data_IF_443071130731
#
_entry.id   IF_443071130731
#
_cell.length_a   1.000
_cell.length_b   1.000
_cell.length_c   1.000
_cell.angle_alpha   90.00
_cell.angle_beta   90.00
_cell.angle_gamma   90.00
#
_symmetry.space_group_name_H-M   'P 1'
#
loop_
_entity.id
_entity.type
_entity.pdbx_description
1 polymer ?
#
# COMPACT_ATOMS: atom_id res chain seq x y z
N UNK A 1 -14.55 -8.27 -3.48
CA UNK A 1 -13.73 -7.81 -3.38
C UNK A 1 -12.78 -7.32 -2.81
N UNK A 2 -12.13 -7.31 -1.29
CA UNK A 2 -11.95 -5.80 -0.80
C UNK A 2 -10.65 -5.03 -1.45
N UNK A 3 -10.46 -4.47 -1.68
CA UNK A 3 -9.57 -3.62 -2.20
C UNK A 3 -8.37 -3.62 -1.27
N UNK A 4 -7.27 -3.81 -1.64
CA UNK A 4 -5.68 -3.51 -1.21
C UNK A 4 -4.77 -2.27 -1.06
N UNK A 5 -4.85 -1.41 -0.80
CA UNK A 5 -4.05 -0.25 -0.98
C UNK A 5 -2.65 -0.01 0.17
N UNK A 6 -2.04 0.34 -0.83
CA UNK A 6 -0.62 -0.34 0.26
C UNK A 6 0.53 1.30 0.45
N UNK A 7 0.28 1.87 -0.75
CA UNK A 7 0.84 3.01 -0.44
C UNK A 7 -0.09 4.78 -1.53
N UNK A 8 -0.28 5.81 -0.48
CA UNK A 8 -0.38 7.38 -0.95
C UNK A 8 0.87 7.92 -1.29
N UNK A 9 0.97 8.44 -2.44
CA UNK A 9 1.57 9.50 -2.86
C UNK A 9 1.64 10.99 -2.72
N UNK A 10 1.74 12.13 -2.13
CA UNK A 10 1.51 13.49 -2.82
C UNK A 10 2.88 13.85 -3.12
N UNK A 11 3.27 13.98 -4.54
CA UNK A 11 4.35 14.93 -4.88
C UNK A 11 4.13 16.37 -5.44
N UNK A 12 5.35 17.25 -5.72
CA UNK A 12 5.48 18.08 -6.63
C UNK A 12 5.19 18.12 -8.10
N UNK A 13 4.77 18.60 -9.06
CA UNK A 13 5.12 18.35 -10.63
C UNK A 13 6.23 18.20 -10.75
N UNK A 14 7.69 18.49 -10.50
CA UNK A 14 8.77 18.29 -10.52
C UNK A 14 9.49 17.05 -9.69
N UNK A 15 8.59 16.30 -8.85
CA UNK A 15 8.82 15.17 -8.39
C UNK A 15 9.39 14.92 -6.95
N UNK A 16 9.23 15.90 -6.59
CA UNK A 16 9.70 15.81 -5.21
C UNK A 16 8.43 15.11 -3.85
N UNK A 17 8.93 14.58 -3.08
CA UNK A 17 7.65 14.08 -2.16
C UNK A 17 7.56 14.81 -1.25
N UNK A 18 6.03 15.77 -1.45
CA UNK A 18 5.79 16.51 -0.64
C UNK A 18 5.26 15.63 0.46
N UNK A 19 3.96 14.61 0.71
CA UNK A 19 3.70 13.48 1.81
C UNK A 19 3.56 12.38 1.21
N UNK A 20 4.05 11.14 1.85
CA UNK A 20 3.40 9.87 1.61
C UNK A 20 2.73 9.17 2.85
N UNK A 21 2.02 7.94 2.26
CA UNK A 21 1.13 7.43 3.42
C UNK A 21 1.41 6.49 2.98
N UNK A 22 1.98 4.99 3.95
CA UNK A 22 2.56 3.18 3.49
C UNK A 22 1.00 3.04 4.27
N UNK A 23 0.25 1.65 3.60
CA UNK A 23 -0.97 0.95 4.11
C UNK A 23 -0.59 -0.38 4.21
N UNK A 24 0.20 -0.66 3.57
CA UNK A 24 1.28 -1.97 2.75
C UNK A 24 2.54 -2.57 3.16
N UNK A 25 3.04 -3.58 2.46
CA UNK A 25 4.10 -3.82 3.33
C UNK A 25 5.92 -3.17 1.85
N UNK A 26 5.21 -2.67 0.57
CA UNK A 26 5.83 -2.06 -0.37
C UNK A 26 6.91 -1.48 0.78
N UNK A 27 8.57 -1.34 0.30
CA UNK A 27 9.24 -0.25 0.88
C UNK A 27 9.86 -0.10 -0.50
N UNK A 28 9.95 0.93 -0.62
CA UNK A 28 10.54 1.77 -1.82
C UNK A 28 11.21 3.07 -1.52
N UNK A 29 12.63 3.57 -2.10
CA UNK A 29 12.50 5.19 -2.07
C UNK A 29 11.82 5.91 -2.19
N UNK A 30 10.93 7.18 -1.34
CA UNK A 30 9.94 7.81 -1.32
C UNK A 30 10.24 8.86 -2.58
N UNK A 31 11.63 9.43 -2.56
CA UNK A 31 11.80 10.54 -3.55
C UNK A 31 12.07 9.54 -5.32
N UNK A 32 12.51 8.43 -5.05
CA UNK A 32 12.77 7.63 -6.14
C UNK A 32 11.46 7.55 -6.85
N UNK A 33 10.29 7.27 -6.20
CA UNK A 33 9.31 6.49 -6.34
C UNK A 33 8.24 7.72 -6.89
N UNK A 34 8.32 9.19 -6.10
CA UNK A 34 7.89 10.14 -6.67
C UNK A 34 8.22 11.13 -7.82
N UNK A 35 9.54 11.02 -7.93
CA UNK A 35 10.21 11.78 -8.81
C UNK A 35 9.78 11.14 -10.51
N UNK A 36 9.88 9.59 -10.33
CA UNK A 36 9.84 8.54 -11.23
C UNK A 36 8.39 8.54 -11.96
N UNK A 37 6.87 8.65 -10.84
CA UNK A 37 5.54 9.01 -10.90
C UNK A 37 5.36 10.17 -11.74
N UNK A 38 5.98 11.34 -11.23
CA UNK A 38 5.56 12.57 -11.76
C UNK A 38 6.34 12.74 -13.40
N UNK A 39 7.28 12.35 -13.41
CA UNK A 39 8.14 11.90 -14.98
C UNK A 39 7.22 11.99 -15.49
N UNK A 40 6.52 10.50 -15.27
CA UNK A 40 5.59 9.52 -16.44
C UNK A 40 4.29 10.75 -16.16
N UNK A 41 3.66 11.39 -15.10
CA UNK A 41 2.67 12.13 -15.69
C UNK A 41 3.23 13.18 -16.48
N UNK A 42 3.86 14.29 -16.48
CA UNK A 42 4.54 15.15 -17.17
C UNK A 42 4.69 14.49 -18.62
N UNK A 43 5.00 13.44 -18.72
CA UNK A 43 5.50 12.71 -20.30
C UNK A 43 3.75 12.51 -20.95
N UNK A 44 3.25 12.08 -20.32
CA UNK A 44 0.95 12.27 -20.53
C UNK A 44 0.84 13.12 -20.60
N UNK A 45 1.19 14.33 -19.49
CA UNK A 45 0.67 15.84 -20.20
C UNK A 45 1.01 16.43 -21.79
N UNK A 46 2.39 16.04 -21.63
CA UNK A 46 2.89 16.18 -23.19
C UNK A 46 1.91 15.65 -24.60
N UNK A 47 1.76 14.51 -24.18
CA UNK A 47 0.73 13.79 -25.60
C UNK A 47 -0.59 13.67 -25.35
N UNK A 48 -1.27 13.96 -23.82
CA UNK A 48 -2.75 13.31 -23.78
C UNK A 48 -2.83 14.35 -22.64
N UNK A 49 -4.19 14.24 -21.78
CA UNK A 49 -4.91 15.18 -20.90
C UNK A 49 -4.01 14.74 -19.36
N UNK A 50 -3.43 13.70 -19.31
CA UNK A 50 -2.39 12.79 -18.25
C UNK A 50 -2.34 11.29 -18.36
N UNK A 51 -1.98 11.19 -17.28
CA UNK A 51 -1.68 9.71 -17.07
C UNK A 51 -3.29 9.25 -15.67
N UNK A 52 -3.78 8.01 -16.57
CA UNK A 52 -5.12 8.17 -15.85
C UNK A 52 -4.30 6.98 -14.40
N UNK A 53 -3.77 5.58 -14.84
CA UNK A 53 -3.11 4.66 -13.83
C UNK A 53 -1.50 4.42 -14.67
N UNK A 54 -1.10 3.99 -13.93
CA UNK A 54 0.33 2.66 -14.57
C UNK A 54 0.20 1.56 -13.86
N UNK A 55 -0.17 0.56 -14.65
CA UNK A 55 0.27 -0.68 -14.45
C UNK A 55 1.14 -1.71 -14.67
N UNK A 56 1.71 -2.19 -13.66
CA UNK A 56 2.53 -3.37 -13.38
C UNK A 56 1.72 -4.77 -13.24
N UNK A 57 2.76 -5.72 -13.38
CA UNK A 57 2.60 -7.04 -12.90
C UNK A 57 1.61 -7.25 -12.11
N UNK A 58 1.67 -6.90 -10.85
CA UNK A 58 1.12 -7.38 -9.55
C UNK A 58 0.18 -6.12 -9.01
N UNK A 59 0.57 -4.85 -9.14
CA UNK A 59 0.43 -3.43 -9.07
C UNK A 59 -0.44 -2.39 -10.22
N UNK A 60 -1.76 -1.34 -9.84
CA UNK A 60 -1.92 -0.85 -10.16
C UNK A 60 -1.69 0.90 -9.33
N UNK A 61 -1.20 2.03 -10.07
CA UNK A 61 -0.63 2.48 -9.93
C UNK A 61 -1.76 4.48 -10.51
N UNK A 62 -2.64 4.36 -9.73
CA UNK A 62 -3.86 5.37 -9.76
C UNK A 62 -3.37 6.79 -9.27
N UNK A 63 -3.68 7.77 -10.27
CA UNK A 63 -3.44 9.48 -10.35
C UNK A 63 -4.23 10.05 -10.51
N UNK A 64 -4.04 10.96 -9.97
CA UNK A 64 -5.02 12.15 -9.66
C UNK A 64 -3.71 13.35 -9.51
N UNK A 65 -4.23 14.69 -10.21
CA UNK A 65 -3.39 15.67 -10.61
C UNK A 65 -4.08 17.10 -10.07
N UNK A 66 -3.53 17.84 -9.71
CA UNK A 66 -3.72 19.59 -9.11
C UNK A 66 -3.03 19.83 -9.67
N UNK A 67 -3.20 21.61 -9.14
CA UNK A 67 -2.19 22.71 -9.39
C UNK A 67 -0.74 22.43 -8.42
N UNK A 68 0.51 22.37 -9.31
CA UNK A 68 1.87 22.03 -9.06
C UNK A 68 1.76 20.85 -8.26
N UNK A 69 0.87 19.97 -8.53
CA UNK A 69 0.99 18.94 -7.39
C UNK A 69 0.38 17.37 -8.20
N UNK A 70 1.05 15.89 -7.98
CA UNK A 70 0.17 14.73 -8.31
C UNK A 70 0.24 13.73 -7.24
N UNK A 71 -0.68 13.51 -7.27
CA UNK A 71 -1.28 12.36 -5.93
C UNK A 71 -1.61 10.82 -6.52
N UNK A 72 -0.88 9.88 -5.82
CA UNK A 72 -0.60 8.95 -6.87
C UNK A 72 -0.75 7.72 -5.60
N UNK A 73 -1.35 6.66 -5.87
CA UNK A 73 -2.22 6.12 -5.01
C UNK A 73 -2.01 4.33 -5.88
N UNK A 74 -1.19 3.35 -4.93
CA UNK A 74 -0.63 2.01 -5.32
C UNK A 74 -1.57 0.89 -4.80
N UNK A 75 -1.95 0.37 -5.57
CA UNK A 75 -3.49 -0.71 -4.94
C UNK A 75 -2.95 -1.76 -5.90
N UNK A 76 -3.68 -3.23 -5.21
CA UNK A 76 -3.53 -4.27 -6.15
C UNK A 76 -4.02 -4.35 -7.83
N UNK A 77 -3.15 -5.27 -8.52
CA UNK A 77 -3.15 -4.52 -10.08
C UNK A 77 -4.76 -5.35 -10.40
N UNK A 78 -5.47 -6.34 -9.90
CA UNK A 78 -6.74 -7.13 -9.67
C UNK A 78 -7.85 -6.29 -9.20
N UNK A 79 -7.68 -5.16 -8.49
CA UNK A 79 -8.84 -4.12 -7.70
C UNK A 79 -9.16 -3.43 -8.70
N UNK A 80 -10.40 -2.84 -8.23
CA UNK A 80 -11.22 -1.57 -9.11
C UNK A 80 -10.24 -0.06 -8.50
N UNK A 81 -9.60 0.44 -9.37
CA UNK A 81 -9.12 1.87 -9.46
C UNK A 81 -10.30 3.04 -8.90
N UNK A 82 -11.31 2.44 -9.83
CA UNK A 82 -12.67 3.57 -9.30
C UNK A 82 -12.97 3.97 -7.89
N UNK A 83 -12.47 3.12 -7.11
CA UNK A 83 -12.79 3.12 -5.61
C UNK A 83 -11.81 4.09 -5.02
N UNK A 84 -11.06 4.21 -5.46
CA UNK A 84 -9.61 4.71 -4.80
C UNK A 84 -9.50 6.30 -5.27
N UNK A 85 -10.20 6.32 -6.78
CA UNK A 85 -9.96 7.39 -7.52
C UNK A 85 -10.48 8.73 -6.93
N UNK A 86 -12.07 8.48 -6.54
CA UNK A 86 -12.94 9.70 -5.70
C UNK A 86 -12.18 9.87 -4.63
N UNK A 87 -11.71 9.15 -3.54
CA UNK A 87 -11.04 9.38 -2.41
C UNK A 87 -9.81 10.08 -2.53
N UNK A 88 -8.67 9.54 -3.60
CA UNK A 88 -7.52 10.52 -3.89
C UNK A 88 -7.63 11.72 -4.44
N UNK A 89 -8.70 11.94 -5.20
CA UNK A 89 -9.33 12.90 -5.74
C UNK A 89 -9.63 13.96 -4.21
N UNK A 90 -10.70 13.60 -3.84
CA UNK A 90 -10.54 14.33 -2.38
C UNK A 90 -9.82 15.18 -1.34
N UNK A 91 -8.61 13.80 -1.60
CA UNK A 91 -7.69 14.26 -0.85
C UNK A 91 -6.53 15.10 -1.48
N UNK A 92 -6.80 15.24 -2.42
CA UNK A 92 -5.76 16.31 -3.80
C UNK A 92 -6.24 17.32 -3.50
N UNK A 93 -7.81 17.45 -3.45
CA UNK A 93 -8.23 18.92 -3.48
C UNK A 93 -8.44 19.69 -1.71
N UNK A 94 -8.42 18.55 -0.82
CA UNK A 94 -8.09 19.28 0.43
C UNK A 94 -6.41 19.90 0.57
N UNK A 95 -6.16 19.13 -0.29
CA UNK A 95 -4.25 19.10 0.19
C UNK A 95 -3.87 20.74 -0.60
N UNK A 96 -4.41 20.93 -1.62
CA UNK A 96 -4.70 22.01 -2.75
C UNK A 96 -5.26 23.24 -1.36
N UNK A 97 -6.45 23.35 -1.21
CA UNK A 97 -7.08 23.99 -0.18
C UNK A 97 -6.23 24.52 0.85
N UNK A 98 -5.70 23.18 1.52
CA UNK A 98 -4.88 23.76 2.54
C UNK A 98 -3.49 24.16 2.13
N UNK A 99 -2.58 24.11 0.90
CA UNK A 99 -1.28 24.30 0.76
C UNK A 99 -1.16 25.29 -0.32
N UNK A 100 -1.54 25.54 -1.40
CA UNK A 100 -1.98 26.03 -2.20
C UNK A 100 -0.37 27.27 -2.40
N UNK A 101 -0.58 28.15 -1.09
CA UNK A 101 0.20 29.67 -1.20
C UNK A 101 1.44 28.75 -0.63
N UNK A 102 1.76 27.76 0.51
CA UNK A 102 2.60 26.91 1.41
C UNK A 102 3.39 27.02 -0.49
N UNK A 103 2.95 26.40 -1.43
CA UNK A 103 3.17 25.42 -2.54
C UNK A 103 4.30 26.59 -3.56
N UNK A 104 3.56 27.75 -3.56
CA UNK A 104 4.14 28.83 -4.65
C UNK A 104 5.17 29.17 -3.75
N UNK A 105 5.54 29.65 -2.31
CA UNK A 105 6.77 29.99 -1.55
C UNK A 105 8.01 28.72 -1.43
N UNK A 106 7.15 27.67 -2.00
CA UNK A 106 8.19 26.11 -1.09
C UNK A 106 9.40 26.46 -0.97
N UNK A 107 10.34 26.20 0.24
CA UNK A 107 11.46 26.14 -0.04
C UNK A 107 12.07 24.66 0.61
N UNK A 108 11.65 24.22 0.10
CA UNK A 108 11.95 22.31 0.34
C UNK A 108 11.54 21.69 1.30
N UNK A 109 10.39 22.16 2.47
CA UNK A 109 10.78 22.05 3.89
C UNK A 109 9.17 21.08 3.53
N UNK A 110 8.97 20.00 4.17
CA UNK A 110 8.00 18.89 3.73
C UNK A 110 7.12 18.62 5.34
N UNK A 111 7.33 18.80 6.44
CA UNK A 111 7.08 18.72 7.55
C UNK A 111 5.78 19.44 8.08
N UNK A 112 5.90 20.51 7.30
CA UNK A 112 4.03 20.90 7.33
C UNK A 112 3.12 19.98 6.68
N UNK A 113 3.31 19.38 5.73
CA UNK A 113 2.34 18.38 5.22
C UNK A 113 2.09 17.28 5.57
N UNK A 114 2.55 16.85 6.66
CA UNK A 114 2.36 15.87 7.72
C UNK A 114 0.78 16.16 8.29
N UNK A 115 0.71 17.30 8.59
CA UNK A 115 -1.08 17.36 9.26
C UNK A 115 -1.41 16.78 8.39
N UNK A 116 -1.80 16.80 7.09
CA UNK A 116 -3.00 15.79 6.45
C UNK A 116 -3.41 14.27 6.56
N UNK A 117 -2.31 13.83 7.14
CA UNK A 117 -1.86 12.13 7.95
C UNK A 117 -3.42 11.97 8.39
N UNK A 118 -4.47 12.63 9.37
CA UNK A 118 -5.71 12.72 10.00
C UNK A 118 -6.70 12.44 9.07
N UNK A 119 -6.72 13.59 7.70
CA UNK A 119 -7.55 13.48 6.70
C UNK A 119 -7.22 12.35 5.61
N UNK A 120 -5.90 12.02 5.23
CA UNK A 120 -5.95 10.91 4.75
C UNK A 120 -6.03 9.52 5.39
N UNK A 121 -5.71 9.35 6.62
CA UNK A 121 -6.40 7.72 6.90
C UNK A 121 -7.95 8.02 7.19
N UNK A 122 -8.34 8.86 7.55
CA UNK A 122 -10.04 8.83 7.43
C UNK A 122 -10.66 8.16 6.31
N UNK A 123 -10.06 8.76 5.09
CA UNK A 123 -10.44 8.42 3.78
C UNK A 123 -10.05 6.90 3.46
N UNK A 124 -8.42 6.17 3.70
CA UNK A 124 -8.28 5.09 3.04
C UNK A 124 -8.01 4.35 4.07
N UNK A 125 -7.91 4.48 5.65
CA UNK A 125 -7.65 3.60 6.40
C UNK A 125 -8.37 2.20 6.44
N UNK A 126 -9.50 2.25 5.75
CA UNK A 126 -10.55 1.16 5.51
C UNK A 126 -10.63 -0.04 4.60
N UNK A 127 -9.47 0.72 3.37
CA UNK A 127 -8.36 0.18 2.48
C UNK A 127 -7.12 -0.39 2.26
N UNK A 128 -6.84 0.05 4.01
CA UNK A 128 -5.72 -0.70 4.19
C UNK A 128 -5.68 -2.05 5.06
N UNK A 129 -4.89 -2.84 5.35
CA UNK A 129 -5.31 -4.15 6.38
C UNK A 129 -4.14 -3.04 7.32
N UNK A 130 -4.75 -2.30 8.61
CA UNK A 130 -3.95 -2.22 9.60
C UNK A 130 -4.10 -3.63 10.31
N UNK A 131 -2.54 -4.43 10.27
CA UNK A 131 -2.65 -5.77 11.12
C UNK A 131 -3.00 -5.53 12.68
N UNK A 132 -4.10 -5.42 13.28
CA UNK A 132 -4.71 -5.30 14.09
C UNK A 132 -3.81 -6.97 15.28
N UNK A 133 -3.48 -6.02 16.02
CA UNK A 133 -2.73 -7.37 16.73
C UNK A 133 -2.25 -8.58 16.64
N UNK A 134 -1.56 -9.07 15.89
CA UNK A 134 -1.04 -9.78 15.06
C UNK A 134 -0.33 -11.04 15.94
N UNK A 135 -0.25 -10.97 17.33
CA UNK A 135 0.42 -11.65 18.70
C UNK A 135 -0.89 -12.32 18.98
N UNK A 136 -2.21 -11.92 18.65
CA UNK A 136 -3.52 -12.89 19.53
C UNK A 136 -4.67 -12.75 18.14
N UNK A 137 -4.06 -12.76 16.50
CA UNK A 137 -4.73 -13.06 16.01
C UNK A 137 -4.66 -14.65 15.40
N UNK A 138 -5.94 -15.63 14.91
CA UNK A 138 -5.65 -16.38 14.52
C UNK A 138 -5.44 -16.38 12.57
N UNK A 139 -4.35 -17.11 12.30
CA UNK A 139 -3.92 -16.61 10.79
C UNK A 139 -3.73 -17.98 9.89
N UNK A 140 -5.00 -18.32 8.64
CA UNK A 140 -5.12 -19.65 7.91
C UNK A 140 -4.62 -18.38 6.24
N UNK A 141 -4.65 -20.14 5.17
CA UNK A 141 -4.51 -19.52 4.03
C UNK A 141 -5.62 -18.79 3.54
N UNK A 142 -5.69 -17.89 2.69
CA UNK A 142 -6.69 -17.38 2.37
C UNK A 142 -7.39 -18.18 1.34
N UNK A 143 -8.77 -18.90 1.33
CA UNK A 143 -9.69 -19.51 0.34
C UNK A 143 -9.52 -19.35 -1.26
N UNK A 144 -8.79 -18.10 -1.69
CA UNK A 144 -9.05 -17.50 -2.74
C UNK A 144 -7.45 -17.65 -3.25
N UNK A 145 -6.76 -17.93 -2.89
CA UNK A 145 -5.42 -18.92 -3.18
C UNK A 145 -5.24 -19.42 -4.73
N UNK A 146 -5.46 -18.90 -5.38
CA UNK A 146 -5.53 -19.67 -6.73
C UNK A 146 -4.02 -19.67 -7.68
N UNK A 147 -3.82 -20.02 -8.99
CA UNK A 147 -3.01 -21.20 -9.63
C UNK A 147 -2.29 -19.56 -9.67
N UNK A 148 -2.38 -18.15 -9.83
CA UNK A 148 -1.58 -17.10 -10.26
C UNK A 148 -0.36 -17.10 -8.30
N UNK A 149 -0.66 -17.53 -7.36
CA UNK A 149 0.55 -17.76 -6.33
C UNK A 149 0.95 -18.84 -6.45
N UNK A 150 0.83 -19.95 -6.99
CA UNK A 150 2.39 -21.35 -7.32
C UNK A 150 3.66 -20.28 -7.94
N UNK A 151 3.31 -19.03 -8.71
CA UNK A 151 4.61 -18.62 -9.41
C UNK A 151 5.44 -18.01 -8.39
N UNK A 152 4.66 -17.53 -7.06
CA UNK A 152 5.52 -16.71 -6.28
C UNK A 152 6.49 -17.28 -5.73
N UNK A 153 8.19 -16.36 -5.35
CA UNK A 153 8.86 -17.24 -4.76
C UNK A 153 8.90 -16.47 -3.72
N UNK A 154 8.38 -17.47 -2.79
CA UNK A 154 8.71 -17.29 -0.96
C UNK A 154 9.92 -17.48 -0.65
N UNK A 155 9.80 -16.69 0.68
CA UNK A 155 11.26 -17.06 1.33
C UNK A 155 11.14 -18.30 2.02
N UNK A 156 12.07 -19.04 2.72
CA UNK A 156 11.98 -20.01 3.37
C UNK A 156 11.07 -19.42 4.69
N UNK A 157 11.17 -18.89 5.17
CA UNK A 157 10.27 -18.24 6.00
C UNK A 157 8.70 -18.26 6.30
N UNK A 158 8.45 -17.50 4.96
CA UNK A 158 7.26 -17.67 4.33
C UNK A 158 6.53 -18.86 4.31
N UNK A 159 7.51 -19.86 3.09
CA UNK A 159 6.92 -21.34 2.98
C UNK A 159 6.61 -21.76 4.25
N UNK A 160 7.57 -21.93 5.67
CA UNK A 160 7.23 -22.45 6.66
C UNK A 160 5.80 -21.91 7.42
N UNK A 161 5.83 -20.73 7.10
CA UNK A 161 4.35 -20.53 7.74
C UNK A 161 3.43 -20.97 6.56
N UNK A 162 3.17 -20.74 5.61
CA UNK A 162 2.46 -21.27 4.88
C UNK A 162 2.23 -23.17 5.05
N UNK A 163 3.46 -23.73 4.70
CA UNK A 163 3.58 -25.25 5.03
C UNK A 163 2.54 -25.67 6.30
N UNK A 164 2.37 -24.36 7.17
CA UNK A 164 1.84 -24.80 8.96
C UNK A 164 0.72 -24.58 8.58
N UNK A 165 0.50 -23.53 8.13
CA UNK A 165 -1.41 -23.38 7.94
C UNK A 165 -2.19 -24.18 6.58
N UNK A 166 -1.04 -24.60 5.73
CA UNK A 166 -1.64 -26.14 5.18
C UNK A 166 -2.17 -27.32 6.19
N UNK A 167 -1.23 -27.34 7.31
CA UNK A 167 -1.07 -28.53 7.99
C UNK A 167 -2.29 -28.35 9.22
N UNK A 168 -2.27 -27.15 9.72
CA UNK A 168 -3.09 -27.10 10.98
C UNK A 168 -4.32 -26.19 10.62
N UNK A 169 -4.77 -25.81 9.30
CA UNK A 169 -5.82 -24.77 8.62
C UNK A 169 -5.54 -23.23 9.60
N UNK A 170 -5.54 -23.34 10.87
CA UNK A 170 -5.52 -21.91 11.27
C UNK A 170 -4.45 -22.11 12.43
N UNK A 171 -3.60 -21.26 12.70
CA UNK A 171 -2.64 -20.62 13.84
C UNK A 171 -2.21 -19.47 14.41
N UNK A 172 -1.39 -19.03 15.38
CA UNK A 172 -1.00 -18.04 15.89
C UNK A 172 0.36 -17.71 15.49
N UNK A 173 0.54 -16.40 15.34
CA UNK A 173 2.40 -16.13 15.41
C UNK A 173 3.01 -16.95 16.45
N UNK A 174 2.86 -16.67 17.57
CA UNK A 174 3.46 -17.70 18.83
C UNK A 174 3.90 -19.44 18.77
N UNK A 175 2.28 -19.55 17.91
CA UNK A 175 2.31 -21.30 17.73
C UNK A 175 2.80 -21.48 16.34
N UNK A 176 2.97 -20.50 15.55
CA UNK A 176 3.98 -20.64 13.73
C UNK A 176 5.80 -20.30 14.37
N UNK A 177 5.55 -19.50 15.33
CA UNK A 177 7.44 -19.55 15.87
C UNK A 177 7.64 -20.98 16.18
N UNK A 178 6.73 -21.00 17.29
CA UNK A 178 7.22 -22.40 18.46
C UNK A 178 7.32 -23.81 17.35
N UNK A 179 6.38 -23.55 16.22
CA UNK A 179 6.17 -25.37 15.62
C UNK A 179 6.89 -25.20 14.34
N UNK A 180 7.76 -24.11 14.02
CA UNK A 180 8.19 -23.62 12.32
C UNK A 180 9.72 -23.74 13.28
N UNK A 181 10.44 -23.11 14.30
CA UNK A 181 11.17 -22.79 14.81
C UNK A 181 12.19 -21.73 14.51
N UNK A 182 11.19 -20.81 14.46
CA UNK A 182 11.56 -19.47 14.13
C UNK A 182 11.47 -18.44 15.13
N UNK A 183 12.09 -17.33 14.78
CA UNK A 183 12.38 -16.37 15.86
C UNK A 183 10.40 -15.37 15.87
N UNK A 184 9.85 -15.22 17.25
CA UNK A 184 8.66 -14.10 16.61
C UNK A 184 8.93 -12.87 15.78
N UNK A 185 10.21 -12.42 15.67
CA UNK A 185 9.99 -11.31 14.96
C UNK A 185 10.11 -11.80 13.31
N UNK A 186 10.95 -12.92 13.09
CA UNK A 186 11.31 -13.51 11.71
C UNK A 186 9.46 -13.94 10.72
N UNK A 187 8.89 -14.32 12.12
CA UNK A 187 7.53 -15.04 11.79
C UNK A 187 6.61 -13.79 11.68
N UNK A 188 6.75 -12.97 12.27
CA UNK A 188 5.50 -11.71 12.15
C UNK A 188 5.92 -11.06 10.81
N UNK A 189 7.27 -11.03 10.29
CA UNK A 189 7.62 -10.23 9.11
C UNK A 189 7.23 -11.20 8.09
N UNK A 190 7.54 -12.47 8.18
CA UNK A 190 6.77 -13.17 7.37
C UNK A 190 5.42 -13.29 7.34
N UNK A 191 4.29 -13.40 8.18
CA UNK A 191 3.37 -13.67 7.86
C UNK A 191 2.61 -11.93 7.63
N UNK A 192 3.38 -11.23 7.73
CA UNK A 192 2.76 -9.91 7.16
C UNK A 192 2.93 -9.68 6.03
N UNK A 193 4.06 -10.31 5.54
CA UNK A 193 4.39 -10.00 3.83
C UNK A 193 3.17 -11.06 3.22
N UNK A 194 2.82 -12.44 3.75
CA UNK A 194 1.72 -12.92 3.58
C UNK A 194 0.40 -12.56 3.35
N UNK A 195 0.17 -11.68 4.28
CA UNK A 195 -1.45 -11.24 4.41
C UNK A 195 -1.66 -10.17 3.72
N UNK A 196 -0.25 -9.22 3.27
CA UNK A 196 0.02 -8.22 2.60
C UNK A 196 -0.47 -9.00 0.92
N UNK A 197 0.59 -9.61 0.52
CA UNK A 197 -0.44 -10.67 -0.65
C UNK A 197 -1.63 -11.67 -0.93
N UNK A 198 -2.21 -11.67 0.08
CA UNK A 198 -3.77 -12.01 0.41
C UNK A 198 -3.63 -13.65 0.28
N UNK A 199 -2.27 -14.13 0.61
CA UNK A 199 -1.98 -16.01 0.88
C UNK A 199 -2.52 -16.06 1.83
N UNK A 200 -2.62 -15.63 3.10
CA UNK A 200 -2.95 -15.80 3.99
C UNK A 200 -3.89 -14.71 4.77
N UNK A 201 -5.34 -14.57 5.56
CA UNK A 201 -5.59 -13.92 6.40
C UNK A 201 -6.10 -14.33 7.72
N UNK A 202 -6.85 -13.04 8.72
CA UNK A 202 -6.94 -13.17 10.17
C UNK A 202 -8.41 -13.73 10.17
N UNK A 203 -8.74 -15.07 11.01
CA UNK A 203 -9.68 -15.71 11.26
C UNK A 203 -10.26 -14.93 12.36
N UNK A 204 -11.42 -14.70 13.04
CA UNK A 204 -11.87 -14.37 14.41
C UNK A 204 -11.64 -15.79 14.96
N UNK A 205 -11.69 -15.28 16.74
CA UNK A 205 -11.65 -16.51 17.58
C UNK A 205 -13.12 -16.87 17.30
N UNK A 206 -13.42 -18.03 17.23
CA UNK A 206 -14.60 -18.72 18.08
C UNK A 206 -14.66 -19.60 19.03
#
# INVERSE_FOLDING_TARGET
MKLMLHNLWIAKDTGECLFHRKYGSIEHDENLITSFLSAIEIFAQNIDEGCDFLQTSSYKFVYTTGKNTVTVACIDNCDDESLVRQEISSIQDEFISRYSKDLEEWNGRVERFGAMKGFVDDHLHKYGKPIKNMLTSRLELDPSMGKRDMNLKFSLQQDKVISLLKYKGAATIGEIAKLMKLTEPDTEKAAKALLYNNIIREVANS
#
